data_IF_753357091121
#
_entry.id   IF_753357091121
#
_cell.length_a   1.000
_cell.length_b   1.000
_cell.length_c   1.000
_cell.angle_alpha   90.00
_cell.angle_beta   90.00
_cell.angle_gamma   90.00
#
_symmetry.space_group_name_H-M   'P 1'
#
loop_
_entity.id
_entity.type
_entity.pdbx_description
1 polymer ?
#
# COMPACT_ATOMS: atom_id res chain seq x y z
N UNK A 1 16.74 -4.56 -13.28
CA UNK A 1 15.30 -5.70 -13.64
C UNK A 1 14.36 -4.60 -13.70
N UNK A 2 13.67 -3.73 -14.41
CA UNK A 2 12.68 -2.88 -14.02
C UNK A 2 11.60 -3.54 -14.23
N UNK A 3 10.73 -3.71 -12.88
CA UNK A 3 9.28 -4.07 -13.36
C UNK A 3 8.36 -3.74 -13.87
N UNK A 4 8.03 -4.00 -14.56
CA UNK A 4 6.73 -3.04 -15.38
C UNK A 4 5.58 -3.53 -15.36
N UNK A 5 4.52 -3.00 -14.20
CA UNK A 5 3.16 -3.47 -13.74
C UNK A 5 2.98 -3.91 -15.09
N UNK A 6 2.18 -4.91 -15.97
CA UNK A 6 1.12 -4.96 -17.17
C UNK A 6 -0.07 -3.88 -16.24
N UNK A 7 -0.49 -3.04 -17.03
CA UNK A 7 -1.58 -2.61 -16.42
C UNK A 7 -2.93 -3.55 -16.49
N UNK A 8 -2.54 -3.09 -14.86
CA UNK A 8 -4.01 -3.48 -14.12
C UNK A 8 -4.66 -2.74 -14.36
N UNK A 9 -5.71 -2.93 -15.68
CA UNK A 9 -7.24 -2.42 -15.47
C UNK A 9 -8.06 -2.50 -14.31
N UNK A 10 -8.45 -1.35 -13.79
CA UNK A 10 -9.19 -1.62 -12.44
C UNK A 10 -8.53 -1.79 -11.24
N UNK A 11 -7.39 -2.16 -10.80
CA UNK A 11 -7.16 -2.19 -9.32
C UNK A 11 -6.26 -1.19 -8.71
N UNK A 12 -6.29 -0.38 -7.86
CA UNK A 12 -5.50 0.69 -7.05
C UNK A 12 -4.43 -0.14 -5.90
N UNK A 13 -4.00 1.15 -5.85
CA UNK A 13 -2.81 1.06 -4.17
C UNK A 13 -3.98 2.21 -3.53
N UNK A 14 -4.20 2.06 -2.36
CA UNK A 14 -4.63 2.44 -1.38
C UNK A 14 -3.70 2.82 -0.10
N UNK A 15 -3.29 4.02 0.35
CA UNK A 15 -2.91 3.99 1.69
C UNK A 15 -4.07 4.41 2.48
N UNK A 16 -4.06 3.82 3.81
CA UNK A 16 -5.23 3.84 4.54
C UNK A 16 -4.71 4.37 6.38
N UNK A 17 -4.34 5.54 7.38
CA UNK A 17 -4.45 5.36 8.96
C UNK A 17 -5.50 4.81 9.56
N UNK A 18 -4.99 3.81 10.00
CA UNK A 18 -6.06 3.45 11.34
C UNK A 18 -6.42 4.35 12.24
N UNK A 19 -7.85 5.11 12.22
CA UNK A 19 -7.78 5.37 13.41
C UNK A 19 -8.75 4.79 14.54
N UNK A 20 -8.89 5.75 15.97
CA UNK A 20 -9.62 5.46 17.25
C UNK A 20 -11.13 4.77 16.85
N UNK A 21 -11.27 3.80 16.74
CA UNK A 21 -12.83 3.84 16.18
C UNK A 21 -13.17 2.67 15.29
N UNK A 22 -11.89 2.66 14.15
CA UNK A 22 -12.00 1.54 12.91
C UNK A 22 -12.52 0.12 13.93
N UNK A 23 -13.26 -0.82 12.95
CA UNK A 23 -14.04 -1.82 12.74
C UNK A 23 -13.05 -3.12 13.05
N UNK A 24 -11.93 -2.54 12.20
CA UNK A 24 -10.97 -3.75 11.96
C UNK A 24 -9.70 -3.17 13.44
N UNK A 25 -10.01 -1.98 14.07
CA UNK A 25 -8.81 -1.82 15.08
C UNK A 25 -8.93 -3.19 16.02
N UNK A 26 -8.13 -4.15 16.73
CA UNK A 26 -7.62 -5.59 17.65
C UNK A 26 -8.05 -6.68 16.90
N UNK A 27 -8.52 -6.40 15.66
CA UNK A 27 -8.64 -7.50 14.43
C UNK A 27 -7.56 -8.26 14.61
N UNK A 28 -7.31 -9.74 13.71
CA UNK A 28 -6.27 -9.87 12.44
C UNK A 28 -7.16 -9.99 11.30
N UNK A 29 -6.16 -9.67 10.27
CA UNK A 29 -6.23 -9.35 8.47
C UNK A 29 -7.08 -10.77 8.24
N UNK A 30 -7.35 -12.11 8.67
CA UNK A 30 -8.01 -13.42 8.25
C UNK A 30 -9.68 -12.91 8.67
N UNK A 31 -9.52 -11.66 9.44
CA UNK A 31 -11.52 -11.27 9.80
C UNK A 31 -11.69 -10.51 9.31
N UNK A 32 -11.04 -10.08 8.21
CA UNK A 32 -11.39 -8.64 7.56
C UNK A 32 -12.46 -9.57 6.45
N UNK A 33 -13.57 -8.76 6.22
CA UNK A 33 -14.39 -9.17 5.25
C UNK A 33 -14.72 -9.07 3.64
N UNK A 34 -13.84 -8.06 3.26
CA UNK A 34 -13.22 -8.21 2.12
C UNK A 34 -11.73 -8.81 1.68
N UNK A 35 -11.60 -9.84 2.27
CA UNK A 35 -10.38 -10.61 2.34
C UNK A 35 -9.80 -10.69 0.28
N UNK A 36 -11.05 -11.22 -0.35
CA UNK A 36 -11.25 -11.82 -1.43
C UNK A 36 -10.99 -10.75 -2.83
N UNK A 37 -11.36 -9.59 -2.71
CA UNK A 37 -11.49 -8.28 -3.23
C UNK A 37 -10.55 -6.80 -2.83
N UNK A 38 -9.81 -7.32 -1.56
CA UNK A 38 -8.71 -6.80 -1.25
C UNK A 38 -7.60 -7.19 -0.76
N UNK A 39 -6.60 -7.02 -0.75
CA UNK A 39 -5.40 -7.52 -0.34
C UNK A 39 -4.37 -6.19 0.52
N UNK A 40 -4.30 -6.86 1.14
CA UNK A 40 -3.51 -5.80 2.30
C UNK A 40 -1.96 -6.29 1.82
N UNK A 41 -1.47 -5.33 1.53
CA UNK A 41 0.03 -5.79 1.38
C UNK A 41 1.07 -5.32 2.53
N UNK A 42 1.13 -4.23 2.63
CA UNK A 42 1.68 -4.13 4.31
C UNK A 42 1.69 -3.12 4.96
N UNK A 43 1.91 -2.79 6.47
CA UNK A 43 1.77 -2.05 7.15
C UNK A 43 2.92 -1.15 7.69
N UNK A 44 2.32 -0.15 7.86
CA UNK A 44 3.64 0.50 8.44
C UNK A 44 3.11 0.67 10.05
N UNK A 45 4.37 -0.03 10.86
CA UNK A 45 3.96 0.48 12.46
C UNK A 45 4.80 1.20 12.98
N UNK A 46 4.36 2.72 13.59
CA UNK A 46 5.76 2.99 14.19
C UNK A 46 6.73 3.62 13.44
N UNK A 47 6.56 4.09 12.00
CA UNK A 47 7.93 4.09 11.33
C UNK A 47 8.61 2.71 10.74
N UNK A 48 8.00 1.64 11.11
CA UNK A 48 8.67 0.20 10.48
C UNK A 48 7.96 -0.36 9.67
N UNK A 49 7.90 -0.57 7.95
CA UNK A 49 7.33 -1.31 7.54
C UNK A 49 7.42 -2.60 7.66
N UNK A 50 5.79 -3.59 7.50
CA UNK A 50 6.16 -4.94 7.76
C UNK A 50 5.41 -5.31 6.85
N UNK A 51 5.30 -6.79 6.11
CA UNK A 51 4.66 -7.68 5.24
C UNK A 51 3.34 -7.67 6.20
N UNK A 52 2.35 -7.89 5.53
CA UNK A 52 0.63 -8.28 6.00
C UNK A 52 0.46 -9.55 6.29
N UNK A 53 0.25 -10.59 6.75
CA UNK A 53 -0.43 -12.12 6.94
C UNK A 53 -1.96 -12.16 7.57
N UNK A 54 -2.55 -13.24 7.07
CA UNK A 54 -3.72 -13.89 7.63
C UNK A 54 -4.02 -12.77 9.80
N UNK A 55 -3.11 -13.40 10.24
CA UNK A 55 -2.43 -13.54 11.84
C UNK A 55 -2.02 -11.86 11.57
N UNK A 56 -1.86 -10.93 11.02
CA UNK A 56 -1.60 -10.02 11.25
C UNK A 56 -2.56 -8.92 12.34
N UNK A 57 -2.25 -8.60 13.40
CA UNK A 57 -3.46 -7.74 14.28
C UNK A 57 -3.17 -6.20 13.75
N UNK A 58 -3.82 -5.57 13.38
CA UNK A 58 -4.53 -4.42 13.32
C UNK A 58 -4.20 -3.77 14.75
N UNK A 59 -3.60 -2.56 14.35
CA UNK A 59 -3.58 -1.18 15.73
C UNK A 59 -3.69 -0.08 14.95
N UNK A 60 -4.65 0.31 15.92
CA UNK A 60 -5.01 1.97 15.78
C UNK A 60 -3.45 2.76 15.54
N UNK A 61 -3.23 3.32 14.64
CA UNK A 61 -1.94 4.73 14.27
C UNK A 61 -1.48 3.58 12.94
N UNK A 62 -1.29 2.05 12.59
CA UNK A 62 -1.04 1.40 11.46
C UNK A 62 -1.31 2.65 9.82
N UNK A 63 -0.44 2.51 9.16
CA UNK A 63 -0.41 2.96 8.29
C UNK A 63 -0.54 1.38 6.98
N UNK A 64 -1.91 1.32 6.30
CA UNK A 64 -2.20 0.31 5.21
C UNK A 64 -2.09 0.43 4.23
N UNK A 65 -0.96 -0.72 3.19
CA UNK A 65 -1.08 -0.15 2.12
C UNK A 65 -2.41 -1.72 1.30
N UNK A 66 -3.25 -0.84 0.73
CA UNK A 66 -4.14 -2.17 0.16
C UNK A 66 -4.01 -1.95 -1.41
N UNK A 67 -4.11 -3.05 -2.00
CA UNK A 67 -4.52 -3.00 -3.46
C UNK A 67 -5.95 -3.82 -3.79
N UNK A 68 -6.44 -2.78 -4.21
CA UNK A 68 -8.12 -3.07 -4.39
C UNK A 68 -8.44 -2.83 -5.44
N UNK A 69 -9.80 -2.88 -5.96
CA UNK A 69 -11.01 -2.49 -7.17
C UNK A 69 -11.55 -1.34 -6.53
N UNK A 70 -11.97 -0.28 -7.13
CA UNK A 70 -12.42 1.12 -6.52
C UNK A 70 -13.85 0.99 -6.51
N UNK A 71 -14.65 -0.30 -6.24
CA UNK A 71 -16.09 -0.88 -5.67
C UNK A 71 -15.88 -1.05 -4.45
N UNK A 72 -15.04 -1.31 -3.90
CA UNK A 72 -14.44 -1.57 -2.82
C UNK A 72 -13.56 -0.55 -1.68
N UNK A 73 -13.50 -0.15 -2.01
CA UNK A 73 -12.50 1.17 -1.41
C UNK A 73 -13.53 1.64 -0.53
N UNK A 74 -14.90 1.72 -0.02
CA UNK A 74 -15.89 2.61 0.62
C UNK A 74 -15.40 1.93 1.98
N UNK A 75 -15.69 0.18 1.98
CA UNK A 75 -15.61 -1.07 2.25
C UNK A 75 -14.01 -0.76 3.29
N UNK A 76 -12.97 -0.54 2.60
CA UNK A 76 -11.82 -0.82 3.06
C UNK A 76 -11.37 0.85 3.45
N UNK A 77 -12.09 2.08 3.66
CA UNK A 77 -12.03 3.36 4.63
C UNK A 77 -12.76 2.63 5.43
N UNK A 78 -14.11 2.31 5.06
CA UNK A 78 -15.13 2.08 6.68
C UNK A 78 -14.04 0.99 7.40
N UNK A 79 -13.91 -0.22 6.98
CA UNK A 79 -13.18 -0.74 8.03
C UNK A 79 -12.01 -0.11 8.32
N UNK A 80 -11.22 0.28 7.93
CA UNK A 80 -9.75 1.15 8.69
C UNK A 80 -9.65 2.32 9.14
N UNK A 81 -10.29 3.12 7.97
CA UNK A 81 -10.39 4.66 8.56
C UNK A 81 -10.01 5.38 7.59
N UNK A 82 -9.10 6.42 7.39
CA UNK A 82 -9.12 7.56 6.12
C UNK A 82 -7.90 7.61 5.97
N UNK A 83 -7.70 8.34 4.37
CA UNK A 83 -6.35 7.93 3.66
C UNK A 83 -5.22 8.58 5.12
N UNK A 84 -4.13 8.78 4.71
CA UNK A 84 -3.41 9.39 5.66
C UNK A 84 -3.11 10.74 5.34
N UNK A 85 -2.87 12.04 6.17
CA UNK A 85 -2.29 13.22 5.90
C UNK A 85 -1.31 13.17 5.46
N UNK A 86 -1.18 13.97 4.38
CA UNK A 86 -0.46 14.45 3.34
C UNK A 86 1.19 14.41 3.22
N UNK A 87 1.82 14.67 4.68
CA UNK A 87 2.97 14.64 5.41
C UNK A 87 3.44 12.95 5.58
N UNK A 88 2.78 11.89 5.69
CA UNK A 88 3.13 10.46 5.43
C UNK A 88 2.94 9.83 4.27
N UNK A 89 2.11 10.25 2.84
CA UNK A 89 2.55 9.86 1.73
C UNK A 89 4.08 9.89 1.47
N UNK A 90 4.68 8.88 1.55
CA UNK A 90 6.22 8.87 0.94
C UNK A 90 6.87 10.05 0.17
N UNK A 91 7.65 10.76 0.68
CA UNK A 91 8.24 11.77 -0.72
C UNK A 91 8.82 11.00 -1.48
N UNK A 92 8.61 10.59 -2.90
CA UNK A 92 9.02 9.85 -4.24
C UNK A 92 10.39 9.82 -3.69
N UNK A 93 10.98 8.42 -3.51
CA UNK A 93 12.16 7.81 -3.70
C UNK A 93 12.99 8.68 -5.11
N UNK A 94 13.19 10.20 -5.12
CA UNK A 94 13.93 10.93 -5.88
C UNK A 94 15.87 10.48 -5.50
N UNK A 95 15.83 9.48 -5.98
CA UNK A 95 17.23 8.72 -5.93
C UNK A 95 18.03 8.17 -6.98
N UNK A 96 16.89 7.49 -8.13
CA UNK A 96 17.34 6.95 -9.08
C UNK A 96 17.72 8.45 -10.45
N UNK A 97 18.65 8.87 -9.96
CA UNK A 97 19.56 9.80 -10.30
C UNK A 97 19.57 9.38 -11.96
N UNK A 98 19.29 9.58 -13.06
CA UNK A 98 19.26 9.91 -14.42
C UNK A 98 21.04 10.17 -14.78
N UNK A 99 21.59 9.41 -14.66
CA UNK A 99 23.12 9.68 -15.20
C UNK A 99 23.31 8.90 -16.96
N UNK A 100 23.23 9.31 -17.45
CA UNK A 100 24.26 9.40 -19.06
C UNK A 100 23.91 8.21 -19.75
N UNK A 101 23.29 8.95 -20.66
CA UNK A 101 23.45 8.15 -21.87
C UNK A 101 24.79 8.31 -22.50
N UNK A 102 25.30 6.99 -23.18
CA UNK A 102 26.33 6.78 -23.48
C UNK A 102 25.98 5.60 -24.80
N UNK A 103 26.22 6.16 -26.18
CA UNK A 103 26.10 5.44 -27.42
C UNK A 103 27.36 4.36 -27.56
N UNK A 104 27.30 3.92 -27.38
CA UNK A 104 28.53 2.74 -28.25
C UNK A 104 28.35 2.99 -29.36
N UNK A 105 30.28 3.46 -29.05
CA UNK A 105 30.93 3.75 -30.71
C UNK A 105 31.16 2.36 -31.33
N UNK A 106 30.71 2.23 -32.75
CA UNK A 106 31.47 1.24 -33.56
C UNK A 106 32.07 1.03 -33.91
N UNK A 107 32.11 -0.21 -34.11
CA UNK A 107 33.59 -1.30 -33.93
C UNK A 107 33.72 -0.91 -35.54
N UNK A 108 34.20 -0.43 -36.28
CA UNK A 108 34.90 -0.97 -37.35
C UNK A 108 36.52 0.12 -37.63
#
# INVERSE_FOLDING_TARGET
MRLALRTVEHNEFLEIEVLPGAPMAGHTLAEFPCSNDCLIISILRRGQPMLAHGNTKINIGDVITAYARPDVHEVVLREFGRPPHPEHSAEPADGLQKHGVREPLAAE
#
